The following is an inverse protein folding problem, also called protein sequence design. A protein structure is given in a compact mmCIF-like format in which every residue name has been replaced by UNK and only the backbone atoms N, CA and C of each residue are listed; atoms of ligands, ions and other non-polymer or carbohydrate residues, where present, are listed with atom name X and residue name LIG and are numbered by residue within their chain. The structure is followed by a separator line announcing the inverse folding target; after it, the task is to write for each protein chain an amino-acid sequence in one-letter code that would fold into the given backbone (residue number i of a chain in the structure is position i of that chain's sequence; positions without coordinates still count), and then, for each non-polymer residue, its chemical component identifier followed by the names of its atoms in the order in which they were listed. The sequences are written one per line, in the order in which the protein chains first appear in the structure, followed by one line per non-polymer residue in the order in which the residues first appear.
data_IF_077301837094
#
_entry.id   IF_077301837094
#
_cell.length_a   1.000
_cell.length_b   1.000
_cell.length_c   1.000
_cell.angle_alpha   90.00
_cell.angle_beta   90.00
_cell.angle_gamma   90.00
#
_symmetry.space_group_name_H-M   'P 1'
#
loop_
_entity.id
_entity.type
_entity.pdbx_description
1 polymer ?
#
# COMPACT_ATOMS: atom_id res chain seq x y z
N UNK A 1 33.78 69.72 40.76
CA UNK A 1 33.29 69.73 39.80
C UNK A 1 33.36 68.71 39.17
N UNK A 2 32.45 67.33 39.76
CA UNK A 2 33.34 65.97 39.60
C UNK A 2 32.50 65.53 37.99
N UNK A 3 33.20 65.05 37.33
CA UNK A 3 32.91 64.38 35.80
C UNK A 3 32.88 62.52 36.33
N UNK A 4 31.42 62.18 36.34
CA UNK A 4 30.96 60.59 36.17
C UNK A 4 30.41 60.70 34.66
N UNK A 5 31.89 59.43 34.36
CA UNK A 5 31.91 59.06 32.92
C UNK A 5 31.10 57.50 33.52
N UNK A 6 30.37 57.12 31.98
CA UNK A 6 30.04 55.78 31.95
C UNK A 6 29.63 54.75 32.47
N UNK A 7 28.35 54.04 32.00
CA UNK A 7 27.97 52.54 32.05
C UNK A 7 26.98 52.64 31.15
N UNK A 8 27.41 51.87 29.53
CA UNK A 8 26.04 51.56 29.30
C UNK A 8 25.47 49.84 29.19
N UNK A 9 24.43 50.08 29.30
CA UNK A 9 24.25 48.28 29.03
C UNK A 9 24.73 47.77 28.39
N UNK A 10 25.19 46.89 29.13
CA UNK A 10 25.85 45.40 28.40
C UNK A 10 24.65 44.63 27.78
N UNK A 11 24.86 44.79 26.14
CA UNK A 11 23.64 43.78 25.50
C UNK A 11 24.19 42.76 25.40
N UNK A 12 24.06 41.19 26.20
CA UNK A 12 24.64 39.53 26.09
C UNK A 12 23.95 39.65 25.01
N UNK A 13 24.90 39.31 23.83
CA UNK A 13 24.53 38.14 22.71
C UNK A 13 24.25 37.42 22.66
N UNK A 14 22.87 37.46 22.35
CA UNK A 14 21.82 36.58 22.01
C UNK A 14 22.34 35.34 21.37
N UNK A 15 22.43 34.14 21.75
CA UNK A 15 21.89 33.04 21.72
C UNK A 15 21.90 32.51 20.15
N UNK A 16 23.56 32.42 19.43
CA UNK A 16 23.49 31.23 18.33
C UNK A 16 23.72 29.53 18.45
N UNK A 17 23.67 29.27 19.52
CA UNK A 17 23.54 27.84 19.91
C UNK A 17 21.77 27.53 19.80
N UNK A 18 21.15 28.10 20.06
CA UNK A 18 19.79 27.58 20.08
C UNK A 18 18.56 27.61 18.52
N UNK A 19 19.51 28.70 17.99
CA UNK A 19 18.92 28.42 16.78
C UNK A 19 19.38 27.04 16.04
N UNK A 20 20.65 26.42 16.29
CA UNK A 20 20.63 25.33 15.47
C UNK A 20 20.19 24.04 16.20
N UNK A 21 20.08 23.91 17.70
CA UNK A 21 19.01 23.06 18.22
C UNK A 21 17.72 23.33 17.51
N UNK A 22 17.12 24.37 17.49
CA UNK A 22 15.79 24.51 16.81
C UNK A 22 15.21 23.68 15.31
N UNK A 23 16.61 23.94 14.71
CA UNK A 23 17.02 23.16 13.09
C UNK A 23 16.31 21.85 13.27
N UNK A 24 17.39 21.32 13.98
CA UNK A 24 17.29 20.24 14.26
C UNK A 24 15.59 19.23 14.62
N UNK A 25 15.45 19.90 15.76
CA UNK A 25 13.83 19.46 15.93
C UNK A 25 12.65 19.87 14.86
N UNK A 26 12.62 20.95 14.17
CA UNK A 26 12.25 21.23 12.58
C UNK A 26 12.21 19.96 12.36
N UNK A 27 13.67 19.54 11.37
CA UNK A 27 13.77 18.43 10.65
C UNK A 27 13.22 17.64 11.02
N UNK A 28 13.58 17.22 12.75
CA UNK A 28 13.53 15.67 12.98
C UNK A 28 11.68 15.82 12.83
N UNK A 29 10.49 16.77 13.35
CA UNK A 29 8.94 16.76 12.64
C UNK A 29 8.53 16.18 11.50
N UNK A 30 9.49 17.40 10.50
CA UNK A 30 9.49 17.53 9.20
C UNK A 30 9.74 15.86 8.81
N UNK A 31 10.73 15.24 9.21
CA UNK A 31 11.17 13.93 8.85
C UNK A 31 10.34 12.66 8.79
N UNK A 32 9.96 13.21 10.09
CA UNK A 32 9.00 12.06 11.24
C UNK A 32 7.72 12.14 10.27
N UNK A 33 7.16 13.42 9.53
CA UNK A 33 5.64 12.93 8.99
C UNK A 33 5.78 12.74 7.59
N UNK A 34 7.67 13.51 7.13
CA UNK A 34 7.91 12.35 5.46
C UNK A 34 7.56 11.29 5.63
N UNK A 35 8.77 10.44 6.55
CA UNK A 35 8.27 8.90 6.70
C UNK A 35 7.20 8.23 6.85
N UNK A 36 6.21 9.15 7.44
CA UNK A 36 4.89 8.07 7.98
C UNK A 36 3.95 8.38 6.95
N UNK A 37 4.23 9.33 5.72
CA UNK A 37 3.29 9.22 4.43
C UNK A 37 4.15 8.18 3.20
N UNK A 38 5.62 8.18 3.47
CA UNK A 38 5.92 7.18 2.83
C UNK A 38 5.56 5.93 3.15
N UNK A 39 5.86 5.31 4.30
CA UNK A 39 5.07 4.43 5.02
C UNK A 39 3.90 4.09 4.71
N UNK A 40 2.67 4.87 4.66
CA UNK A 40 1.47 5.03 4.53
C UNK A 40 1.20 4.63 3.05
N UNK A 41 2.43 5.35 2.25
CA UNK A 41 1.96 5.20 0.41
C UNK A 41 2.42 3.99 0.09
N UNK A 42 3.41 3.28 0.97
CA UNK A 42 3.93 2.17 0.33
C UNK A 42 3.27 0.84 0.70
N UNK A 43 2.40 0.63 1.77
CA UNK A 43 1.22 -0.18 2.48
C UNK A 43 0.33 -0.34 1.58
N UNK A 44 -0.15 0.85 1.42
CA UNK A 44 -1.40 1.53 0.41
C UNK A 44 -1.08 0.63 -1.21
N UNK A 45 -0.12 1.04 -1.62
CA UNK A 45 0.21 0.85 -2.82
C UNK A 45 0.61 -0.82 -2.88
N UNK A 46 0.99 -1.39 -1.78
CA UNK A 46 1.20 -3.04 -1.92
C UNK A 46 -0.30 -3.70 -1.96
N UNK A 47 -1.09 -3.12 -1.22
CA UNK A 47 -2.77 -3.68 -0.71
C UNK A 47 -2.78 -3.43 -2.40
N UNK A 48 -3.10 -2.10 -3.09
CA UNK A 48 -3.77 -2.05 -4.19
C UNK A 48 -3.08 -3.20 -5.36
N UNK A 49 -2.20 -3.45 -5.04
CA UNK A 49 -1.18 -3.81 -6.56
C UNK A 49 -0.97 -5.67 -6.24
N UNK A 50 -1.85 -5.68 -4.61
CA UNK A 50 -2.66 -7.44 -4.69
C UNK A 50 -4.05 -7.58 -4.58
N UNK A 51 -4.83 -6.34 -4.99
CA UNK A 51 -5.77 -6.25 -5.49
C UNK A 51 -6.17 -6.27 -7.35
N UNK A 52 -5.43 -5.77 -7.66
CA UNK A 52 -5.06 -6.18 -9.21
C UNK A 52 -4.71 -7.19 -9.21
N UNK A 53 -3.70 -8.02 -9.39
CA UNK A 53 -3.40 -9.26 -9.15
C UNK A 53 -4.47 -10.19 -9.49
N UNK A 54 -5.23 -10.12 -7.84
CA UNK A 54 -6.22 -11.46 -8.14
C UNK A 54 -7.64 -11.06 -8.82
N UNK A 55 -8.04 -9.87 -8.86
CA UNK A 55 -8.98 -9.32 -9.98
C UNK A 55 -8.34 -9.84 -11.29
N UNK A 56 -7.24 -9.55 -11.91
CA UNK A 56 -7.14 -10.26 -13.37
C UNK A 56 -6.46 -11.96 -13.36
N UNK A 57 -6.05 -12.51 -12.17
CA UNK A 57 -6.21 -13.60 -12.48
C UNK A 57 -7.61 -14.19 -12.11
N UNK A 58 -8.93 -13.97 -11.29
CA UNK A 58 -9.94 -14.25 -11.68
C UNK A 58 -10.35 -14.06 -13.13
N UNK A 59 -10.46 -12.55 -13.27
CA UNK A 59 -10.96 -12.24 -14.93
C UNK A 59 -10.13 -13.63 -16.27
N UNK A 60 -9.15 -13.58 -15.89
CA UNK A 60 -8.61 -14.67 -16.66
C UNK A 60 -8.88 -16.19 -16.44
N UNK A 61 -9.54 -16.98 -15.22
CA UNK A 61 -9.82 -18.08 -15.08
C UNK A 61 -11.29 -17.96 -15.34
N UNK A 62 -11.38 -17.38 -15.52
CA UNK A 62 -13.08 -16.36 -15.44
C UNK A 62 -13.71 -16.45 -17.26
N UNK A 63 -12.55 -15.95 -18.12
CA UNK A 63 -12.69 -15.68 -19.59
C UNK A 63 -12.21 -17.10 -20.15
N UNK A 64 -11.21 -18.13 -19.46
CA UNK A 64 -10.47 -19.28 -19.69
C UNK A 64 -12.28 -20.29 -19.75
N UNK A 65 -13.05 -20.29 -18.63
CA UNK A 65 -13.99 -21.48 -18.25
C UNK A 65 -15.22 -20.73 -19.28
N UNK A 66 -15.42 -19.35 -18.92
CA UNK A 66 -16.43 -19.43 -20.42
C UNK A 66 -16.31 -19.37 -21.56
N UNK A 67 -15.12 -19.68 -22.37
CA UNK A 67 -15.07 -20.23 -23.31
C UNK A 67 -15.00 -21.51 -23.56
N UNK A 68 -14.93 -22.61 -22.44
CA UNK A 68 -14.88 -24.09 -22.74
C UNK A 68 -16.67 -24.16 -22.68
N UNK A 69 -17.58 -23.20 -21.62
CA UNK A 69 -18.79 -23.84 -21.41
C UNK A 69 -18.87 -24.76 -20.73
N UNK A 70 -19.33 -25.67 -21.42
CA UNK A 70 -19.87 -27.01 -20.46
C UNK A 70 -19.09 -28.19 -20.49
N UNK A 71 -17.44 -27.97 -21.01
CA UNK A 71 -16.64 -28.88 -20.88
C UNK A 71 -16.69 -29.60 -19.54
N UNK A 72 -15.90 -30.49 -19.48
CA UNK A 72 -16.32 -31.22 -17.94
C UNK A 72 -14.78 -30.90 -17.78
N UNK A 73 -13.79 -30.63 -18.36
CA UNK A 73 -12.62 -29.24 -17.81
C UNK A 73 -13.09 -28.34 -17.83
N UNK A 74 -13.51 -27.66 -17.78
CA UNK A 74 -13.59 -25.95 -17.82
C UNK A 74 -12.74 -25.51 -16.74
N UNK A 75 -13.53 -26.09 -15.74
CA UNK A 75 -13.13 -25.83 -14.24
C UNK A 75 -11.68 -26.09 -13.92
N UNK A 76 -10.93 -27.11 -14.79
CA UNK A 76 -9.63 -27.17 -14.82
C UNK A 76 -8.68 -25.96 -15.16
N UNK A 77 -9.53 -25.92 -16.38
CA UNK A 77 -8.38 -24.82 -17.23
C UNK A 77 -8.66 -23.31 -16.49
N UNK A 78 -10.05 -23.23 -16.22
CA UNK A 78 -10.28 -22.03 -15.26
C UNK A 78 -9.47 -21.96 -13.93
N UNK A 79 -9.15 -22.69 -13.46
CA UNK A 79 -8.20 -22.78 -11.94
C UNK A 79 -6.64 -22.34 -12.56
N UNK A 80 -6.51 -23.34 -14.04
CA UNK A 80 -5.28 -23.41 -14.27
C UNK A 80 -4.63 -21.77 -15.10
N UNK A 81 -5.40 -21.05 -15.65
CA UNK A 81 -5.35 -19.50 -15.99
C UNK A 81 -5.64 -18.68 -15.07
N UNK A 82 -5.90 -18.93 -13.63
CA UNK A 82 -5.73 -18.32 -12.89
C UNK A 82 -4.44 -17.89 -11.73
N UNK A 83 -4.42 -19.77 -11.97
CA UNK A 83 -2.62 -19.66 -11.74
C UNK A 83 -1.68 -19.65 -12.37
N UNK A 84 -1.41 -19.16 -13.66
CA UNK A 84 -0.60 -18.76 -14.57
C UNK A 84 -0.60 -17.39 -14.02
N UNK A 85 -1.83 -16.97 -13.97
CA UNK A 85 -1.66 -14.97 -13.71
C UNK A 85 -1.09 -14.80 -12.38
N UNK A 86 -1.54 -15.62 -11.26
CA UNK A 86 -0.72 -15.42 -10.16
C UNK A 86 0.81 -16.20 -9.66
N UNK A 87 0.74 -17.03 -10.74
CA UNK A 87 2.57 -17.34 -10.66
C UNK A 87 3.20 -16.20 -11.40
N UNK A 88 3.01 -15.85 -12.46
CA UNK A 88 3.68 -14.74 -13.32
C UNK A 88 3.88 -13.54 -12.43
N UNK A 89 2.91 -13.56 -11.52
CA UNK A 89 2.97 -11.99 -10.37
C UNK A 89 3.58 -12.41 -9.25
N UNK A 90 3.93 -13.81 -8.81
CA UNK A 90 4.98 -14.46 -7.98
C UNK A 90 3.80 -14.18 -6.24
N UNK A 91 2.21 -14.74 -6.99
CA UNK A 91 1.53 -14.13 -5.72
C UNK A 91 1.00 -16.13 -5.66
N UNK A 92 0.99 -16.97 -6.01
CA UNK A 92 0.42 -17.95 -5.85
C UNK A 92 0.55 -18.88 -4.52
N UNK A 93 1.68 -18.10 -3.81
CA UNK A 93 2.23 -19.03 -2.36
C UNK A 93 1.25 -18.23 -1.51
N UNK A 94 0.61 -17.19 -2.00
CA UNK A 94 -0.54 -15.85 -0.61
C UNK A 94 -1.84 -16.81 -0.94
N UNK A 95 -2.04 -17.69 -1.75
CA UNK A 95 -3.49 -17.80 -2.17
C UNK A 95 -4.01 -18.70 -1.46
N UNK A 96 -4.90 -18.44 -0.40
CA UNK A 96 -5.24 -19.41 0.44
C UNK A 96 -6.28 -20.59 -0.27
N UNK A 97 -7.30 -19.93 -0.75
CA UNK A 97 -8.64 -21.16 -1.33
C UNK A 97 -8.92 -19.96 -3.21
N UNK A 98 -9.73 -20.88 -3.82
CA UNK A 98 -9.86 -20.51 -4.95
C UNK A 98 -11.39 -21.07 -4.95
N UNK A 99 -12.14 -20.67 -5.04
CA UNK A 99 -13.70 -21.49 -5.39
C UNK A 99 -14.12 -21.05 -6.91
N UNK A 100 -14.65 -22.03 -7.52
CA UNK A 100 -15.00 -21.72 -9.32
C UNK A 100 -16.40 -22.59 -8.60
N UNK A 101 -17.48 -21.47 -9.26
CA UNK A 101 -18.98 -21.80 -8.79
C UNK A 101 -19.39 -21.53 -10.11
N UNK A 102 -20.97 -22.10 -10.11
CA UNK A 102 -22.09 -21.61 -10.98
C UNK A 102 -22.47 -20.47 -11.44
N UNK A 103 -22.29 -19.57 -11.83
CA UNK A 103 -22.68 -17.87 -12.02
C UNK A 103 -24.48 -18.19 -12.59
N UNK A 104 -25.36 -18.16 -11.37
CA UNK A 104 -26.76 -17.89 -11.70
C UNK A 104 -27.31 -16.55 -11.50
N UNK A 105 -26.18 -15.76 -11.27
CA UNK A 105 -26.18 -14.19 -11.40
C UNK A 105 -25.32 -13.47 -12.29
N UNK A 106 -25.43 -12.14 -12.72
CA UNK A 106 -24.37 -11.33 -13.41
C UNK A 106 -23.71 -10.67 -12.35
N UNK A 107 -23.51 -10.17 -10.58
CA UNK A 107 -23.52 -9.95 -9.88
C UNK A 107 -22.42 -10.34 -9.43
N UNK A 108 -21.76 -11.47 -9.60
CA UNK A 108 -20.49 -12.43 -9.21
C UNK A 108 -20.10 -12.59 -7.97
N UNK A 109 -21.79 -12.50 -7.19
CA UNK A 109 -21.72 -13.18 -5.62
C UNK A 109 -21.33 -14.39 -5.33
N UNK A 110 -20.61 -15.14 -4.92
CA UNK A 110 -20.26 -16.39 -4.15
C UNK A 110 -21.69 -17.08 -3.74
N UNK A 111 -22.05 -17.89 -3.48
CA UNK A 111 -23.37 -18.70 -3.30
C UNK A 111 -23.04 -19.21 -2.32
N UNK A 112 -23.35 -18.91 -0.61
CA UNK A 112 -23.66 -19.28 0.31
C UNK A 112 -23.53 -20.57 0.93
N UNK A 113 -23.58 -21.73 0.10
CA UNK A 113 -23.12 -22.79 0.26
C UNK A 113 -21.59 -23.56 -0.99
N UNK A 114 -20.98 -22.35 -1.62
CA UNK A 114 -19.74 -22.60 -1.57
C UNK A 114 -18.84 -21.76 -1.03
N UNK A 115 -18.95 -21.12 0.24
CA UNK A 115 -17.61 -20.53 0.72
C UNK A 115 -17.87 -21.32 1.98
#
# INVERSE_FOLDING_TARGET
MSLRHHLGPNRAPRSRGHERGAALVEMAIVATLLLLIIAGGYDFGQAWRQGLITNEAARTGARTGSALGDNYLADWYALSGSRAALQNSGRLDDVERVIIYRADSTQGDVPSQCV
#
